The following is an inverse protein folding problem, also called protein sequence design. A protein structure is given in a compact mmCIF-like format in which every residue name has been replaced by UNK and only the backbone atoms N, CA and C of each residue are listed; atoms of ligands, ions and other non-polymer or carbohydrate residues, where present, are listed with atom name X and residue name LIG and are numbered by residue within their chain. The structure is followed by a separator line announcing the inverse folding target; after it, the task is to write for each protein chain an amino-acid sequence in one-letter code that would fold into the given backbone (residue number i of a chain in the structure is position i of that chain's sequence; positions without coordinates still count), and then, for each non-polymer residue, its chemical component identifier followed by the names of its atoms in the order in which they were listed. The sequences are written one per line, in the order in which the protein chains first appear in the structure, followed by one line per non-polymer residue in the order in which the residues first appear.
data_IF_694413745970
#
_entry.id   IF_694413745970
#
_cell.length_a   1.000
_cell.length_b   1.000
_cell.length_c   1.000
_cell.angle_alpha   90.00
_cell.angle_beta   90.00
_cell.angle_gamma   90.00
#
_symmetry.space_group_name_H-M   'P 1'
#
loop_
_entity.id
_entity.type
_entity.pdbx_description
1 polymer ?
#
# COMPACT_ATOMS: atom_id res chain seq x y z
N UNK A 1 7.86 20.22 20.75
CA UNK A 1 7.21 20.76 19.94
C UNK A 1 6.80 19.72 18.80
N UNK A 2 8.01 19.05 17.89
CA UNK A 2 8.15 18.01 16.81
C UNK A 2 7.45 16.95 16.97
N UNK A 3 7.22 16.41 18.33
CA UNK A 3 6.48 15.08 18.53
C UNK A 3 4.94 15.63 18.66
N UNK A 4 4.79 16.66 19.33
CA UNK A 4 3.23 16.83 19.46
C UNK A 4 2.28 16.69 18.41
N UNK A 5 3.15 16.87 17.13
CA UNK A 5 2.34 17.04 15.56
C UNK A 5 2.63 15.63 15.14
N UNK A 6 2.95 14.65 15.65
CA UNK A 6 2.82 13.10 15.42
C UNK A 6 1.54 12.68 15.73
N UNK A 7 1.14 11.20 15.23
CA UNK A 7 -0.02 10.72 14.88
C UNK A 7 0.24 10.04 16.22
N UNK A 8 -0.97 9.94 16.90
CA UNK A 8 -0.95 9.08 18.26
C UNK A 8 -0.44 7.85 18.54
N UNK A 9 -0.45 6.98 18.02
CA UNK A 9 0.57 6.00 17.37
C UNK A 9 1.73 5.94 17.56
N UNK A 10 2.19 6.85 17.07
CA UNK A 10 3.95 6.85 16.87
C UNK A 10 4.44 8.00 17.90
N UNK A 11 3.36 8.42 18.54
CA UNK A 11 3.56 9.48 19.83
C UNK A 11 3.51 8.12 21.15
N UNK A 12 3.06 7.74 21.14
CA UNK A 12 3.02 6.23 21.91
C UNK A 12 4.27 5.19 21.49
N UNK A 13 4.84 4.85 20.39
CA UNK A 13 5.73 4.18 21.11
C UNK A 13 6.99 4.73 20.91
N UNK A 14 7.07 6.21 20.93
CA UNK A 14 7.93 7.32 21.11
C UNK A 14 8.06 7.73 22.38
N UNK A 15 6.92 6.88 23.02
CA UNK A 15 7.00 6.98 24.82
C UNK A 15 7.37 5.74 25.35
N UNK A 16 7.29 4.72 24.74
CA UNK A 16 7.54 3.58 25.32
C UNK A 16 8.75 3.05 24.42
N UNK A 17 9.56 3.51 23.92
CA UNK A 17 10.88 3.38 23.11
C UNK A 17 11.90 4.64 24.02
N UNK A 18 11.47 5.51 24.02
CA UNK A 18 12.44 6.67 24.76
C UNK A 18 12.11 7.37 23.71
N UNK A 19 12.29 9.01 23.79
CA UNK A 19 12.58 10.18 22.71
C UNK A 19 13.95 10.15 22.28
N UNK A 20 15.06 9.41 23.58
CA UNK A 20 16.40 10.11 23.03
C UNK A 20 16.69 8.28 22.06
N UNK A 21 15.88 7.36 22.24
CA UNK A 21 16.18 6.36 21.41
C UNK A 21 16.09 6.47 19.95
N UNK A 22 14.56 7.57 19.58
CA UNK A 22 14.49 7.69 18.27
C UNK A 22 15.10 8.58 17.64
N UNK A 23 15.39 9.55 18.94
CA UNK A 23 16.67 10.54 18.44
C UNK A 23 17.82 10.22 17.82
N UNK A 24 18.29 8.81 18.18
CA UNK A 24 19.29 8.43 18.00
C UNK A 24 19.34 7.80 16.57
N UNK A 25 17.96 7.54 16.29
CA UNK A 25 17.84 6.78 14.90
C UNK A 25 17.90 7.22 14.09
N UNK A 26 17.30 8.54 14.24
CA UNK A 26 16.87 9.41 13.43
C UNK A 26 17.54 11.16 13.41
N UNK A 27 18.40 11.31 13.17
CA UNK A 27 19.54 12.47 13.38
C UNK A 27 18.87 13.52 12.90
N UNK A 28 19.02 14.57 13.63
CA UNK A 28 18.59 15.89 13.49
C UNK A 28 19.02 16.11 11.82
N UNK A 29 18.54 15.99 10.52
CA UNK A 29 18.62 16.47 9.43
C UNK A 29 18.16 15.45 8.24
N UNK A 30 18.38 15.90 6.89
CA UNK A 30 18.21 15.25 5.63
C UNK A 30 19.15 13.99 6.19
N UNK A 31 19.09 12.53 6.03
CA UNK A 31 19.78 11.61 5.12
C UNK A 31 19.81 11.49 3.41
N UNK A 32 20.61 10.85 2.85
CA UNK A 32 20.90 10.71 1.47
C UNK A 32 20.72 9.60 1.62
N UNK A 33 18.96 9.07 1.33
CA UNK A 33 18.80 7.81 0.97
C UNK A 33 19.21 7.07 -0.33
N UNK A 34 19.15 8.32 -0.85
CA UNK A 34 20.13 7.79 -2.69
C UNK A 34 21.49 7.65 -2.66
N UNK A 35 22.50 7.64 -1.58
CA UNK A 35 23.48 7.98 -1.58
C UNK A 35 24.54 7.30 -2.52
N UNK A 36 23.89 5.96 -2.73
CA UNK A 36 24.79 4.80 -3.62
C UNK A 36 24.52 5.21 -5.17
N UNK A 37 22.83 5.61 -5.71
CA UNK A 37 22.88 6.41 -6.63
C UNK A 37 23.62 7.45 -6.76
N UNK A 38 23.90 8.75 -6.06
CA UNK A 38 25.04 9.81 -6.56
C UNK A 38 26.04 9.38 -6.52
N UNK A 39 26.95 8.15 -6.03
CA UNK A 39 28.10 7.37 -6.15
C UNK A 39 28.05 7.14 -7.80
N UNK A 40 27.42 6.08 -8.01
CA UNK A 40 26.97 5.33 -9.81
C UNK A 40 27.08 6.82 -10.47
N UNK A 41 25.94 7.73 -10.53
CA UNK A 41 26.13 8.76 -11.04
C UNK A 41 27.20 9.39 -11.79
N UNK A 42 28.13 10.09 -10.45
CA UNK A 42 29.16 10.52 -10.20
C UNK A 42 30.30 9.39 -11.15
N UNK A 43 30.25 8.29 -10.80
CA UNK A 43 31.06 7.01 -11.57
C UNK A 43 31.33 7.02 -12.87
N UNK A 44 29.96 7.03 -13.03
CA UNK A 44 29.06 7.06 -15.04
C UNK A 44 29.82 8.49 -15.58
N UNK A 45 29.69 9.26 -14.81
CA UNK A 45 29.97 10.89 -15.75
C UNK A 45 31.65 10.64 -15.72
N UNK A 46 32.34 10.70 -14.43
CA UNK A 46 33.40 10.54 -14.81
C UNK A 46 34.17 9.58 -15.22
N UNK A 47 33.67 8.18 -15.78
CA UNK A 47 33.93 6.98 -16.33
C UNK A 47 34.38 7.58 -18.05
N UNK A 48 33.07 8.33 -18.16
CA UNK A 48 32.96 8.21 -19.57
C UNK A 48 33.56 10.26 -19.96
N UNK A 49 34.07 10.88 -19.01
CA UNK A 49 34.62 11.80 -19.01
C UNK A 49 35.61 12.27 -17.68
N UNK A 50 35.94 12.95 -17.26
CA UNK A 50 37.09 13.19 -16.60
C UNK A 50 36.34 13.87 -15.37
N UNK A 51 37.13 14.44 -14.38
CA UNK A 51 36.32 15.11 -12.94
C UNK A 51 36.50 16.47 -13.49
N UNK A 52 37.00 17.18 -14.51
CA UNK A 52 37.27 18.72 -14.77
C UNK A 52 36.00 18.54 -15.79
N UNK A 53 35.94 17.91 -16.80
CA UNK A 53 34.64 17.45 -17.82
C UNK A 53 33.73 16.47 -17.59
N UNK A 54 33.22 16.57 -17.05
CA UNK A 54 31.73 14.99 -16.63
C UNK A 54 31.39 15.20 -17.66
N UNK A 55 30.99 13.77 -18.51
CA UNK A 55 30.23 13.37 -19.62
C UNK A 55 29.00 13.03 -19.30
N UNK A 56 27.77 14.08 -19.00
CA UNK A 56 26.61 14.17 -18.86
C UNK A 56 25.66 13.14 -19.77
N UNK A 57 25.94 12.80 -20.93
CA UNK A 57 25.06 11.98 -21.71
C UNK A 57 25.30 10.70 -21.30
N UNK A 58 26.04 10.28 -20.32
CA UNK A 58 26.33 8.91 -19.65
C UNK A 58 24.97 8.52 -19.29
N UNK A 59 24.20 9.81 -18.37
CA UNK A 59 23.16 9.61 -17.37
C UNK A 59 21.58 9.15 -18.53
N UNK A 60 21.75 9.67 -19.77
CA UNK A 60 20.96 9.46 -20.57
C UNK A 60 21.05 7.93 -20.88
N UNK A 61 21.90 7.58 -21.46
CA UNK A 61 22.46 5.70 -21.65
C UNK A 61 22.18 5.10 -20.23
N UNK A 62 22.17 5.34 -19.28
CA UNK A 62 21.95 4.73 -17.88
C UNK A 62 20.43 4.79 -18.15
N UNK A 63 19.36 6.06 -18.56
CA UNK A 63 17.99 5.91 -18.02
C UNK A 63 17.85 4.91 -19.33
N UNK A 64 18.06 5.07 -20.25
CA UNK A 64 17.28 3.97 -21.27
C UNK A 64 17.94 2.67 -20.98
N UNK A 65 19.18 2.00 -20.63
CA UNK A 65 19.23 1.26 -19.80
C UNK A 65 18.45 0.19 -19.22
N UNK A 66 18.22 1.59 -17.95
CA UNK A 66 17.06 0.86 -17.07
C UNK A 66 15.91 0.70 -17.22
N UNK A 67 15.20 1.72 -18.25
CA UNK A 67 13.87 1.46 -18.63
C UNK A 67 13.73 0.31 -19.42
N UNK A 68 14.59 0.12 -20.47
CA UNK A 68 15.16 -1.26 -21.21
C UNK A 68 14.96 -2.31 -19.90
N UNK A 69 15.69 -2.76 -19.42
CA UNK A 69 15.76 -3.95 -18.16
C UNK A 69 14.43 -3.98 -17.34
N UNK A 70 13.81 -2.72 -16.83
CA UNK A 70 12.85 -2.93 -16.55
C UNK A 70 11.05 -3.86 -17.54
N UNK A 71 11.43 -2.80 -18.80
CA UNK A 71 10.25 -3.59 -19.93
C UNK A 71 10.85 -4.92 -20.19
N UNK A 72 12.31 -5.31 -19.96
CA UNK A 72 12.32 -6.71 -20.09
C UNK A 72 11.88 -7.38 -19.11
N UNK A 73 12.09 -7.08 -18.28
CA UNK A 73 11.55 -8.07 -16.69
C UNK A 73 10.11 -7.99 -16.82
N UNK A 74 9.60 -7.13 -17.30
CA UNK A 74 8.03 -6.99 -17.62
C UNK A 74 7.64 -8.31 -18.62
N UNK A 75 8.48 -8.32 -19.74
CA UNK A 75 8.13 -8.94 -20.74
C UNK A 75 8.60 -10.49 -20.42
N UNK A 76 9.64 -10.57 -19.85
CA UNK A 76 10.04 -12.04 -19.26
C UNK A 76 8.90 -12.71 -18.28
N UNK A 77 8.51 -11.86 -17.30
CA UNK A 77 7.07 -11.96 -16.63
C UNK A 77 5.54 -12.78 -16.72
N UNK A 78 5.48 -11.84 -17.64
CA UNK A 78 4.35 -12.10 -19.13
C UNK A 78 4.66 -13.98 -19.84
N UNK A 79 5.81 -13.99 -20.27
CA UNK A 79 6.26 -15.08 -20.72
C UNK A 79 6.22 -16.17 -20.05
N UNK A 80 6.76 -15.88 -18.85
CA UNK A 80 6.48 -16.89 -17.57
C UNK A 80 5.14 -17.18 -17.47
N UNK A 81 4.24 -16.80 -17.36
CA UNK A 81 3.03 -16.82 -16.93
C UNK A 81 2.48 -17.53 -18.13
N UNK A 82 2.75 -17.51 -19.22
CA UNK A 82 2.09 -18.26 -20.55
C UNK A 82 1.53 -17.24 -21.28
N UNK A 83 1.54 -15.97 -21.40
CA UNK A 83 1.62 -14.86 -22.32
C UNK A 83 2.33 -15.11 -23.32
N UNK A 84 1.21 -14.63 -24.68
CA UNK A 84 1.85 -15.19 -25.81
C UNK A 84 3.03 -14.15 -26.18
N UNK A 85 3.99 -14.01 -27.35
CA UNK A 85 5.17 -13.15 -27.24
C UNK A 85 5.02 -11.67 -27.53
N UNK A 86 3.56 -11.66 -28.10
CA UNK A 86 3.36 -10.02 -29.06
C UNK A 86 2.47 -9.47 -28.02
N UNK A 87 1.21 -10.64 -26.98
CA UNK A 87 0.51 -9.76 -25.73
C UNK A 87 1.87 -9.35 -24.87
N UNK A 88 2.47 -10.08 -24.93
CA UNK A 88 3.79 -9.80 -23.54
C UNK A 88 4.59 -8.56 -23.83
N UNK A 89 5.08 -8.01 -25.43
CA UNK A 89 5.73 -7.05 -25.28
C UNK A 89 4.70 -6.14 -25.77
N UNK A 90 3.14 -6.28 -26.53
CA UNK A 90 2.98 -4.77 -26.13
C UNK A 90 1.90 -4.26 -24.50
N UNK A 91 2.17 -5.48 -23.90
CA UNK A 91 1.61 -5.38 -22.11
C UNK A 91 3.34 -4.43 -21.46
N UNK A 92 4.09 -4.45 -21.99
CA UNK A 92 5.58 -4.74 -21.82
C UNK A 92 5.78 -2.72 -21.88
N UNK A 93 5.41 -2.70 -23.43
CA UNK A 93 5.50 -1.61 -24.30
C UNK A 93 3.82 -0.21 -23.23
N UNK A 94 3.12 -0.76 -22.71
CA UNK A 94 1.98 -0.25 -22.44
C UNK A 94 2.54 0.15 -21.05
N UNK A 95 2.94 -1.19 -20.23
CA UNK A 95 4.00 -0.50 -19.10
C UNK A 95 4.49 0.91 -19.26
N UNK A 96 5.41 0.78 -20.08
CA UNK A 96 6.23 1.90 -20.22
C UNK A 96 5.50 2.86 -20.45
N UNK A 97 4.61 3.40 -21.75
CA UNK A 97 4.13 4.40 -21.80
C UNK A 97 3.37 4.87 -20.86
N UNK A 98 2.77 4.10 -19.49
CA UNK A 98 1.84 4.44 -18.63
C UNK A 98 2.93 5.32 -17.64
N UNK A 99 4.22 4.77 -17.39
CA UNK A 99 5.14 5.37 -16.65
C UNK A 99 6.03 6.57 -17.07
N UNK A 100 5.83 6.98 -17.97
CA UNK A 100 6.21 8.15 -19.14
C UNK A 100 6.63 8.86 -18.50
N UNK A 101 5.71 9.47 -17.38
CA UNK A 101 6.12 10.69 -16.80
C UNK A 101 6.96 10.57 -15.73
N UNK A 102 7.63 9.65 -15.73
CA UNK A 102 8.27 9.52 -14.64
C UNK A 102 10.12 9.07 -15.20
N UNK A 103 9.98 8.97 -16.19
CA UNK A 103 11.36 8.67 -17.04
C UNK A 103 12.24 10.11 -16.69
N UNK A 104 12.71 10.14 -15.64
CA UNK A 104 13.77 11.20 -15.66
C UNK A 104 14.85 10.63 -14.86
N UNK A 105 16.21 11.55 -15.06
CA UNK A 105 17.57 10.82 -14.58
C UNK A 105 17.27 11.17 -12.98
N UNK A 106 16.73 10.47 -12.62
CA UNK A 106 16.88 10.32 -11.22
C UNK A 106 16.47 9.10 -10.27
N UNK A 107 16.74 9.06 -9.21
CA UNK A 107 17.31 7.85 -8.09
C UNK A 107 15.47 6.80 -8.61
N UNK A 108 14.93 7.62 -8.41
CA UNK A 108 13.68 6.71 -8.52
C UNK A 108 13.53 5.69 -10.05
N UNK A 109 14.56 6.13 -11.02
CA UNK A 109 14.50 5.05 -12.16
C UNK A 109 15.20 3.56 -11.77
N UNK A 110 15.60 3.56 -10.80
CA UNK A 110 16.20 2.47 -9.73
C UNK A 110 14.70 1.53 -9.33
N UNK A 111 13.92 2.11 -8.79
CA UNK A 111 12.74 1.78 -7.88
C UNK A 111 12.13 1.24 -8.84
N UNK A 112 11.72 1.51 -10.44
CA UNK A 112 11.43 1.20 -11.65
C UNK A 112 11.50 0.22 -11.75
N UNK A 113 12.76 -0.09 -12.15
CA UNK A 113 13.15 -1.52 -12.73
C UNK A 113 13.60 -2.21 -11.41
N UNK A 114 13.42 -1.97 -10.47
CA UNK A 114 13.99 -2.69 -9.44
C UNK A 114 12.06 -3.53 -8.42
N UNK A 115 11.34 -2.76 -8.67
CA UNK A 115 9.92 -3.33 -8.57
C UNK A 115 9.75 -4.59 -9.76
N UNK A 116 9.86 -4.23 -10.97
CA UNK A 116 10.10 -5.09 -12.22
C UNK A 116 10.63 -6.65 -11.93
N UNK A 117 12.08 -6.34 -11.52
CA UNK A 117 12.80 -7.41 -11.26
C UNK A 117 12.51 -8.04 -10.12
N UNK A 118 11.91 -7.24 -8.92
CA UNK A 118 10.97 -8.25 -7.83
C UNK A 118 10.08 -8.84 -8.20
N UNK A 119 9.41 -8.30 -8.84
CA UNK A 119 7.60 -9.04 -9.44
C UNK A 119 8.21 -10.42 -10.54
N UNK A 120 9.31 -10.34 -11.11
CA UNK A 120 9.82 -10.96 -12.15
C UNK A 120 10.89 -12.58 -11.18
N UNK A 121 11.07 -12.05 -10.06
CA UNK A 121 11.61 -13.07 -8.87
C UNK A 121 10.61 -13.67 -8.39
N UNK A 122 9.26 -13.00 -8.29
CA UNK A 122 8.29 -13.76 -7.06
C UNK A 122 7.86 -14.74 -7.95
N UNK A 123 7.35 -14.45 -9.37
CA UNK A 123 7.05 -15.51 -10.46
C UNK A 123 7.90 -16.67 -10.75
N UNK A 124 9.21 -16.09 -10.77
CA UNK A 124 10.33 -17.66 -10.93
C UNK A 124 10.28 -18.35 -9.89
N UNK A 125 9.88 -17.53 -8.78
CA UNK A 125 9.57 -18.84 -7.39
C UNK A 125 8.23 -19.30 -7.40
N UNK A 126 7.22 -19.20 -7.99
CA UNK A 126 6.23 -19.63 -8.05
C UNK A 126 6.21 -21.02 -8.69
N UNK A 127 6.41 -20.34 -10.26
CA UNK A 127 6.58 -20.87 -11.74
C UNK A 127 7.78 -22.17 -12.12
N UNK A 128 8.86 -21.68 -11.42
CA UNK A 128 9.90 -22.60 -11.76
C UNK A 128 10.73 -23.08 -9.97
N UNK A 129 11.55 -22.32 -9.71
CA UNK A 129 12.30 -22.96 -8.52
C UNK A 129 12.02 -22.35 -7.12
N UNK A 130 11.95 -22.38 -6.18
CA UNK A 130 12.01 -21.85 -4.79
C UNK A 130 12.80 -21.05 -4.24
N UNK A 131 14.75 -21.50 -4.88
CA UNK A 131 15.04 -20.72 -4.05
C UNK A 131 15.44 -19.74 -4.81
N UNK A 132 14.86 -18.97 -6.18
CA UNK A 132 14.65 -18.04 -6.48
C UNK A 132 14.15 -16.58 -5.97
N UNK A 133 13.86 -17.06 -4.97
CA UNK A 133 13.10 -16.15 -3.65
C UNK A 133 14.46 -15.45 -2.92
N UNK A 134 15.60 -15.89 -2.69
CA UNK A 134 16.54 -15.75 -2.44
C UNK A 134 17.49 -14.75 -2.92
N UNK A 135 16.92 -13.85 -4.25
CA UNK A 135 17.45 -13.00 -5.21
C UNK A 135 16.75 -11.57 -4.56
N UNK A 136 15.26 -11.73 -4.01
CA UNK A 136 15.44 -10.96 -3.07
C UNK A 136 15.68 -9.79 -1.85
N UNK A 137 16.53 -10.41 -1.87
CA UNK A 137 17.77 -10.72 -0.25
C UNK A 137 18.63 -9.45 -1.13
N UNK A 138 19.69 -9.77 -2.23
CA UNK A 138 20.71 -8.81 -2.74
C UNK A 138 19.67 -7.83 -3.32
N UNK A 139 18.45 -7.88 -4.41
CA UNK A 139 17.64 -6.96 -4.52
C UNK A 139 17.18 -5.93 -3.81
N UNK A 140 16.91 -5.90 -2.39
CA UNK A 140 16.25 -5.35 -1.52
C UNK A 140 17.74 -4.30 -1.01
N UNK A 141 18.44 -5.59 -0.56
CA UNK A 141 19.54 -4.50 -0.11
C UNK A 141 20.38 -3.36 -1.00
N UNK A 142 20.40 -3.87 -2.31
CA UNK A 142 20.81 -2.44 -3.51
C UNK A 142 19.84 -1.62 -3.44
N UNK A 143 18.35 -2.12 -3.22
CA UNK A 143 17.47 -1.21 -3.80
C UNK A 143 17.39 0.13 -2.27
N UNK A 144 17.78 -0.69 -0.83
CA UNK A 144 17.38 0.60 0.53
C UNK A 144 18.70 1.56 0.21
N UNK A 145 19.74 1.10 -0.67
CA UNK A 145 20.90 2.39 -0.62
C UNK A 145 21.21 3.08 -2.02
N UNK A 146 20.26 2.92 -2.92
CA UNK A 146 19.68 3.35 -4.37
C UNK A 146 18.65 4.42 -4.25
N UNK A 147 18.16 3.79 -3.13
CA UNK A 147 16.60 5.06 -3.15
C UNK A 147 15.45 4.52 -2.25
N UNK A 148 14.57 5.98 -1.75
CA UNK A 148 14.13 5.34 -0.63
C UNK A 148 12.93 4.67 -0.80
N UNK A 149 12.86 4.48 -2.10
CA UNK A 149 11.32 3.46 -2.63
C UNK A 149 11.32 2.51 -2.62
N UNK A 150 12.58 1.56 -1.92
CA UNK A 150 12.56 -0.12 -1.34
C UNK A 150 11.33 -0.35 -0.64
N UNK A 151 10.65 0.29 -0.26
CA UNK A 151 9.66 -0.12 0.85
C UNK A 151 8.43 -0.64 -0.17
N UNK A 152 8.57 -0.43 -1.50
CA UNK A 152 7.67 -1.19 -2.90
C UNK A 152 7.67 -2.09 -2.35
N UNK A 153 9.07 -3.15 -2.25
CA UNK A 153 9.94 -4.65 -2.01
C UNK A 153 8.50 -5.45 -0.97
N UNK A 154 8.47 -4.69 0.02
CA UNK A 154 7.75 -5.15 1.40
C UNK A 154 5.72 -4.85 0.47
N UNK A 155 5.61 -3.98 0.26
CA UNK A 155 4.14 -3.59 -0.27
C UNK A 155 3.82 -4.22 -1.55
N UNK A 156 4.60 -5.07 -1.83
CA UNK A 156 3.91 -6.08 -3.33
C UNK A 156 4.79 -8.03 -1.96
N UNK A 157 5.62 -7.54 -1.37
CA UNK A 157 6.11 -9.17 -0.82
C UNK A 157 4.91 -9.60 0.23
N UNK A 158 4.43 -8.36 0.70
CA UNK A 158 3.22 -8.46 2.20
C UNK A 158 1.97 -9.40 1.52
N UNK A 159 1.70 -8.56 0.68
CA UNK A 159 0.07 -9.41 -0.10
C UNK A 159 0.35 -10.58 -0.80
N UNK A 160 1.48 -10.66 -1.43
CA UNK A 160 2.09 -12.04 -1.92
C UNK A 160 1.93 -13.25 -0.85
N UNK A 161 2.46 -13.02 -0.03
CA UNK A 161 2.93 -13.86 1.42
C UNK A 161 1.59 -14.06 1.97
N UNK A 162 0.29 -12.86 1.70
CA UNK A 162 -0.69 -12.67 2.52
C UNK A 162 -1.67 -13.54 1.75
N UNK A 163 -1.43 -13.75 0.33
CA UNK A 163 -2.30 -14.02 -0.42
C UNK A 163 -2.51 -15.96 -0.41
N UNK A 164 -0.84 -16.23 -0.37
CA UNK A 164 -0.23 -17.79 -0.70
C UNK A 164 -1.28 -17.99 1.39
N UNK A 165 -0.98 -17.33 1.95
CA UNK A 165 -1.23 -17.64 3.23
C UNK A 165 -2.71 -18.18 3.57
N UNK A 166 -3.69 -17.19 3.06
CA UNK A 166 -4.90 -17.09 2.72
C UNK A 166 -5.47 -18.74 2.39
N UNK A 167 -4.96 -18.64 0.97
CA UNK A 167 -5.19 -19.71 -0.01
C UNK A 167 -4.45 -21.56 0.61
N UNK A 168 -4.42 -20.94 2.17
CA UNK A 168 -4.12 -22.73 2.49
C UNK A 168 -4.95 -22.63 3.70
N UNK A 169 -5.84 -21.40 4.13
CA UNK A 169 -6.65 -21.46 5.04
C UNK A 169 -7.95 -22.33 4.72
N UNK A 170 -8.70 -22.97 5.44
CA UNK A 170 -10.12 -23.94 5.58
C UNK A 170 -11.04 -22.62 4.84
N UNK A 171 -12.27 -22.97 4.17
CA UNK A 171 -12.97 -21.98 3.90
C UNK A 171 -13.53 -21.11 4.83
N UNK A 172 -14.01 -21.90 5.89
CA UNK A 172 -14.65 -21.39 7.04
C UNK A 172 -13.54 -19.65 7.72
N UNK A 173 -12.02 -20.53 7.78
CA UNK A 173 -11.06 -19.32 8.31
C UNK A 173 -10.64 -18.39 7.34
N UNK A 174 -10.91 -18.44 6.16
CA UNK A 174 -10.88 -17.75 4.78
C UNK A 174 -12.02 -16.66 4.94
N UNK A 175 -13.62 -16.78 4.99
CA UNK A 175 -14.45 -16.21 5.12
C UNK A 175 -14.21 -15.26 6.54
N UNK A 176 -13.58 -16.05 8.11
CA UNK A 176 -13.61 -15.13 8.54
C UNK A 176 -12.45 -13.84 8.55
N UNK A 177 -11.28 -14.68 8.23
CA UNK A 177 -10.05 -13.58 8.02
C UNK A 177 -10.69 -12.51 7.06
N UNK A 178 -11.20 -12.40 5.74
CA UNK A 178 -11.79 -11.73 4.96
C UNK A 178 -12.78 -10.41 5.69
N UNK A 179 -13.36 -10.95 6.30
CA UNK A 179 -14.16 -10.24 6.87
C UNK A 179 -13.98 -9.60 8.05
N UNK A 180 -12.87 -9.92 8.76
CA UNK A 180 -12.04 -9.26 10.16
C UNK A 180 -10.83 -8.18 9.48
N UNK A 181 -10.85 -8.40 8.18
CA UNK A 181 -9.87 -7.96 7.42
C UNK A 181 -10.61 -6.60 6.91
N UNK A 182 -11.48 -6.64 6.34
CA UNK A 182 -12.57 -5.66 5.76
C UNK A 182 -13.11 -4.76 7.04
N UNK A 183 -13.60 -5.27 7.99
CA UNK A 183 -13.88 -4.27 9.32
C UNK A 183 -12.78 -3.48 9.48
N UNK A 184 -11.21 -3.83 9.98
CA UNK A 184 -10.79 -3.41 10.01
C UNK A 184 -9.97 -2.26 9.37
N UNK A 185 -9.90 -2.73 7.53
CA UNK A 185 -9.71 -1.86 6.36
C UNK A 185 -10.80 -0.99 6.65
N UNK A 186 -11.58 -1.01 6.33
CA UNK A 186 -13.17 0.11 6.46
C UNK A 186 -12.92 0.95 8.17
N UNK A 187 -12.88 0.72 8.90
CA UNK A 187 -12.67 1.32 10.08
C UNK A 187 -11.41 2.30 10.06
N UNK A 188 -10.22 1.60 9.67
CA UNK A 188 -9.19 2.33 9.58
C UNK A 188 -9.02 3.66 8.90
N UNK A 189 -9.59 3.39 7.53
CA UNK A 189 -9.46 4.13 6.46
C UNK A 189 -10.69 5.50 6.91
N UNK A 190 -11.92 4.91 7.09
CA UNK A 190 -12.92 5.87 7.60
C UNK A 190 -12.19 6.65 8.96
N UNK A 191 -11.66 6.01 9.48
CA UNK A 191 -11.10 6.92 10.77
C UNK A 191 -10.27 8.16 10.32
N UNK A 192 -9.46 7.31 8.97
CA UNK A 192 -8.14 8.56 8.86
C UNK A 192 -8.57 9.32 7.66
N UNK A 193 -9.33 8.85 6.58
CA UNK A 193 -10.09 9.75 5.38
C UNK A 193 -10.87 11.07 6.34
N UNK A 194 -11.43 10.32 7.29
CA UNK A 194 -12.94 11.33 7.81
C UNK A 194 -12.81 11.69 9.04
N UNK A 195 -11.44 11.07 10.06
CA UNK A 195 -11.46 11.57 11.52
C UNK A 195 -11.15 13.09 11.41
N UNK A 196 -10.11 13.53 10.35
CA UNK A 196 -9.94 14.98 10.65
C UNK A 196 -11.15 15.52 10.61
N UNK A 197 -12.31 15.03 9.18
CA UNK A 197 -12.97 16.36 9.78
C UNK A 197 -14.72 15.39 10.40
N UNK A 198 -14.32 14.43 10.88
CA UNK A 198 -15.16 14.35 12.00
C UNK A 198 -14.85 15.01 13.59
N UNK A 199 -13.37 15.21 13.47
CA UNK A 199 -12.70 16.03 14.42
C UNK A 199 -13.18 17.17 14.78
N UNK A 200 -13.41 18.19 13.54
CA UNK A 200 -13.52 19.27 13.09
C UNK A 200 -14.89 19.55 13.69
N UNK A 201 -15.92 18.75 13.02
CA UNK A 201 -17.44 18.87 12.94
C UNK A 201 -17.63 18.39 14.74
N UNK A 202 -17.18 17.65 15.41
CA UNK A 202 -17.18 17.09 16.88
C UNK A 202 -17.14 18.47 17.14
N UNK A 203 -15.62 19.45 17.05
CA UNK A 203 -15.10 20.30 17.91
C UNK A 203 -16.53 21.51 17.66
N UNK A 204 -17.14 21.66 16.25
CA UNK A 204 -18.28 22.31 16.25
C UNK A 204 -19.41 22.24 16.71
N UNK A 205 -19.74 20.89 16.56
CA UNK A 205 -20.98 20.44 17.79
C UNK A 205 -20.91 20.22 19.14
N UNK A 206 -19.38 20.02 19.87
CA UNK A 206 -19.31 20.11 21.09
C UNK A 206 -19.50 21.79 21.78
N UNK A 207 -18.96 22.54 20.96
CA UNK A 207 -19.35 23.99 21.06
C UNK A 207 -21.13 24.08 20.60
N UNK A 208 -22.05 23.11 20.72
CA UNK A 208 -23.67 23.62 20.34
C UNK A 208 -24.18 22.38 21.43
N UNK A 209 -23.59 22.08 22.32
CA UNK A 209 -23.52 20.82 23.52
C UNK A 209 -24.47 19.40 22.79
N UNK A 210 -24.18 19.14 21.33
CA UNK A 210 -24.81 17.63 21.23
C UNK A 210 -23.75 17.13 21.39
N UNK A 211 -23.59 16.47 22.39
CA UNK A 211 -22.98 14.85 22.96
C UNK A 211 -22.35 13.97 22.17
N UNK A 212 -21.27 14.18 21.73
CA UNK A 212 -21.01 13.08 20.42
C UNK A 212 -19.78 12.23 20.87
N UNK A 213 -19.70 12.49 22.45
CA UNK A 213 -18.46 11.66 22.98
C UNK A 213 -18.67 10.67 23.35
N UNK A 214 -19.55 10.12 23.40
CA UNK A 214 -20.11 8.55 23.76
C UNK A 214 -19.72 7.39 22.82
N UNK A 215 -20.54 7.95 21.00
CA UNK A 215 -20.19 6.95 20.28
C UNK A 215 -18.72 6.35 20.15
N UNK A 216 -17.84 6.73 20.53
CA UNK A 216 -16.11 6.23 20.16
C UNK A 216 -16.48 5.11 20.59
N UNK A 217 -15.89 5.15 21.64
CA UNK A 217 -15.74 3.50 22.93
C UNK A 217 -16.84 2.46 22.67
N UNK A 218 -17.91 2.56 22.45
CA UNK A 218 -19.09 1.42 21.79
C UNK A 218 -18.73 1.28 20.44
N UNK A 219 -18.35 1.85 19.33
CA UNK A 219 -17.68 1.23 18.45
C UNK A 219 -16.63 0.36 18.36
N UNK A 220 -15.84 0.35 19.45
CA UNK A 220 -14.83 -0.07 19.38
C UNK A 220 -15.29 -1.32 20.07
N UNK A 221 -15.89 -1.52 20.82
CA UNK A 221 -16.29 -2.45 21.85
C UNK A 221 -16.99 -3.21 20.84
N UNK A 222 -18.51 -2.83 19.76
CA UNK A 222 -18.90 -3.39 18.81
C UNK A 222 -17.89 -4.31 18.08
N UNK A 223 -16.69 -3.43 17.05
CA UNK A 223 -16.01 -4.41 16.75
C UNK A 223 -15.05 -5.68 17.26
N UNK A 224 -14.52 -5.39 18.48
CA UNK A 224 -14.19 -6.42 19.29
C UNK A 224 -15.21 -7.57 19.67
N UNK A 225 -16.24 -7.30 19.68
CA UNK A 225 -17.35 -7.96 19.59
C UNK A 225 -17.78 -9.10 18.17
N UNK A 226 -17.40 -8.10 17.55
CA UNK A 226 -18.26 -8.63 15.73
C UNK A 226 -16.75 -9.65 15.77
N UNK A 227 -15.29 -9.53 16.12
CA UNK A 227 -13.97 -9.86 15.37
C UNK A 227 -14.23 -11.47 16.40
N UNK A 228 -14.80 -11.34 17.72
CA UNK A 228 -14.89 -11.97 19.12
C UNK A 228 -15.65 -13.14 18.32
N UNK A 229 -16.81 -13.05 18.03
CA UNK A 229 -17.87 -13.48 17.42
C UNK A 229 -17.84 -14.24 16.37
N UNK A 230 -17.12 -13.41 15.14
CA UNK A 230 -16.61 -13.88 13.90
C UNK A 230 -15.47 -15.50 14.54
N UNK A 231 -14.61 -15.46 15.15
CA UNK A 231 -13.57 -16.67 15.74
C UNK A 231 -14.66 -17.42 16.09
N UNK A 232 -15.13 -17.23 17.10
CA UNK A 232 -15.92 -18.31 17.76
C UNK A 232 -17.21 -19.06 16.32
N UNK A 233 -17.55 -18.29 15.92
CA UNK A 233 -18.94 -18.68 14.81
C UNK A 233 -17.75 -19.83 13.50
N UNK A 234 -17.00 -19.71 13.74
CA UNK A 234 -16.35 -20.06 12.89
C UNK A 234 -15.55 -21.68 13.65
N UNK A 235 -15.17 -21.75 15.02
CA UNK A 235 -14.67 -22.48 15.33
C UNK A 235 -16.03 -23.55 15.98
N UNK A 236 -17.53 -23.09 16.20
CA UNK A 236 -18.46 -23.29 16.11
C UNK A 236 -18.82 -24.59 15.11
N UNK A 237 -18.82 -25.99 15.64
CA UNK A 237 -18.21 -26.73 14.05
C UNK A 237 -19.95 -26.96 13.19
N UNK A 238 -20.54 -26.60 14.18
CA UNK A 238 -22.34 -27.10 13.80
C UNK A 238 -23.08 -26.66 12.88
N UNK A 239 -22.49 -24.99 12.84
CA UNK A 239 -22.30 -23.91 11.76
C UNK A 239 -22.14 -24.80 10.04
N UNK A 240 -23.23 -24.40 9.39
CA UNK A 240 -22.79 -24.98 8.07
C UNK A 240 -22.16 -23.49 7.53
N UNK A 241 -20.70 -24.22 6.45
CA UNK A 241 -20.28 -22.97 5.90
C UNK A 241 -20.97 -22.10 4.72
N UNK A 242 -22.33 -22.14 4.53
CA UNK A 242 -23.44 -20.79 4.19
C UNK A 242 -23.80 -19.94 5.29
N UNK A 243 -24.80 -21.08 6.14
CA UNK A 243 -25.01 -20.03 7.53
C UNK A 243 -23.51 -19.61 7.57
N UNK A 244 -22.56 -19.38 8.03
CA UNK A 244 -21.18 -18.71 8.49
C UNK A 244 -21.29 -17.40 7.71
N UNK A 245 -20.79 -18.04 6.01
CA UNK A 245 -21.02 -16.80 4.87
C UNK A 245 -21.87 -15.92 5.08
N UNK A 246 -22.92 -16.49 5.39
CA UNK A 246 -24.01 -15.13 6.07
C UNK A 246 -24.12 -14.59 7.14
N UNK A 247 -23.42 -15.45 7.74
CA UNK A 247 -23.62 -14.44 9.08
C UNK A 247 -22.49 -13.44 9.13
N UNK A 248 -21.50 -13.58 7.98
CA UNK A 248 -20.29 -12.19 8.05
C UNK A 248 -20.78 -11.54 6.79
N UNK A 249 -21.57 -11.81 6.13
CA UNK A 249 -22.12 -10.45 5.09
C UNK A 249 -23.34 -9.96 5.96
N UNK A 250 -23.45 -10.39 6.74
CA UNK A 250 -24.63 -9.77 7.85
C UNK A 250 -23.56 -8.73 8.75
N UNK A 251 -22.81 -9.15 9.37
CA UNK A 251 -21.94 -8.64 10.57
C UNK A 251 -21.37 -7.48 9.51
N UNK A 252 -20.76 -7.78 8.45
CA UNK A 252 -19.97 -6.58 7.56
C UNK A 252 -20.85 -5.48 7.38
N UNK A 253 -22.39 -5.81 7.03
CA UNK A 253 -23.28 -4.87 7.01
C UNK A 253 -23.54 -4.04 7.78
N UNK A 254 -23.36 -4.36 8.88
CA UNK A 254 -24.00 -4.06 10.08
C UNK A 254 -22.87 -2.69 10.50
N UNK A 255 -21.34 -3.42 10.70
CA UNK A 255 -20.25 -2.70 10.76
C UNK A 255 -20.48 -1.13 9.64
N UNK A 256 -20.94 -1.61 8.49
CA UNK A 256 -20.61 -0.63 7.61
C UNK A 256 -21.78 0.62 7.88
N UNK A 257 -23.20 -0.01 8.35
CA UNK A 257 -23.91 0.96 9.11
C UNK A 257 -23.91 2.08 9.99
N UNK A 258 -23.02 0.87 10.92
CA UNK A 258 -22.48 2.01 12.73
C UNK A 258 -21.62 3.04 11.88
N UNK A 259 -19.94 2.52 10.75
CA UNK A 259 -19.43 3.45 10.54
C UNK A 259 -19.98 4.68 9.79
N UNK A 260 -21.13 4.54 8.96
CA UNK A 260 -21.94 5.37 8.20
C UNK A 260 -22.56 6.66 9.21
N UNK A 261 -23.62 5.70 10.70
CA UNK A 261 -24.08 6.64 11.44
C UNK A 261 -23.09 7.32 12.02
N UNK A 262 -21.97 6.88 12.42
CA UNK A 262 -20.87 7.94 13.41
C UNK A 262 -20.35 9.09 12.69
N UNK A 263 -19.71 8.83 11.25
CA UNK A 263 -19.07 9.85 10.82
C UNK A 263 -20.15 10.57 9.48
N UNK A 264 -21.37 10.09 9.48
CA UNK A 264 -22.21 10.83 8.78
C UNK A 264 -23.66 11.05 9.30
N UNK A 265 -23.66 11.38 11.00
CA UNK A 265 -24.91 11.89 11.52
C UNK A 265 -25.77 12.65 10.20
N UNK A 266 -27.06 12.78 10.65
CA UNK A 266 -27.89 13.70 9.93
C UNK A 266 -27.84 15.07 10.74
N UNK A 267 -27.80 15.97 10.08
CA UNK A 267 -27.60 16.99 10.37
C UNK A 267 -28.86 17.81 11.34
N UNK A 268 -28.60 18.36 12.65
CA UNK A 268 -29.72 19.13 13.47
C UNK A 268 -30.25 19.87 12.78
N UNK A 269 -31.59 20.19 12.76
CA UNK A 269 -32.87 20.92 12.60
C UNK A 269 -32.60 22.37 12.74
N UNK A 270 -31.55 22.46 13.83
CA UNK A 270 -31.36 23.97 14.13
C UNK A 270 -29.99 24.74 13.35
N UNK A 271 -29.10 24.17 12.37
CA UNK A 271 -28.52 24.83 11.69
C UNK A 271 -28.97 25.65 10.83
N UNK A 272 -28.13 26.70 10.60
CA UNK A 272 -28.11 28.06 9.47
C UNK A 272 -27.94 26.99 8.07
N UNK A 273 -28.66 27.89 7.26
CA UNK A 273 -28.95 27.00 5.70
C UNK A 273 -27.43 27.04 4.63
N UNK A 274 -26.89 27.66 5.04
CA UNK A 274 -25.55 27.97 4.83
C UNK A 274 -24.13 26.53 5.37
N UNK A 275 -24.36 26.60 6.58
CA UNK A 275 -23.57 25.30 6.94
C UNK A 275 -24.25 24.22 6.99
N UNK A 276 -25.57 23.75 6.61
CA UNK A 276 -26.27 22.98 6.55
C UNK A 276 -26.02 22.51 5.19
N UNK A 277 -25.54 23.69 4.10
CA UNK A 277 -25.10 22.76 2.94
C UNK A 277 -23.52 22.32 2.60
N UNK A 278 -23.04 23.13 3.24
CA UNK A 278 -21.33 22.86 3.33
C UNK A 278 -21.38 21.78 3.84
N UNK A 279 -22.07 20.96 4.93
CA UNK A 279 -22.64 19.99 6.03
C UNK A 279 -22.46 18.70 4.69
N UNK A 280 -24.21 19.31 4.42
CA UNK A 280 -24.30 18.17 2.93
C UNK A 280 -23.55 17.87 2.15
N UNK A 281 -22.55 18.62 1.44
CA UNK A 281 -21.91 18.46 0.24
C UNK A 281 -20.40 17.59 0.68
N UNK A 282 -19.60 18.11 2.12
CA UNK A 282 -19.12 17.17 2.71
C UNK A 282 -19.44 16.03 3.44
N UNK A 283 -20.55 15.61 4.09
CA UNK A 283 -21.27 14.49 4.01
C UNK A 283 -21.56 13.32 2.70
N UNK A 284 -22.28 14.15 1.92
CA UNK A 284 -22.52 13.18 0.76
C UNK A 284 -21.31 12.80 -0.11
N UNK A 285 -20.13 13.31 -0.30
CA UNK A 285 -18.74 13.28 -0.30
C UNK A 285 -18.04 11.89 -0.34
N UNK A 286 -18.36 12.05 1.46
CA UNK A 286 -18.05 11.06 2.40
C UNK A 286 -18.31 9.41 2.53
N UNK A 287 -19.75 10.08 2.22
CA UNK A 287 -20.96 8.87 1.91
C UNK A 287 -20.11 8.02 0.97
N UNK A 288 -20.24 8.82 0.01
CA UNK A 288 -20.40 7.76 -1.65
C UNK A 288 -18.75 6.77 -1.49
N UNK A 289 -17.95 7.76 -0.54
CA UNK A 289 -16.33 7.49 -0.51
C UNK A 289 -16.66 5.82 0.64
N UNK A 290 -17.36 5.77 1.80
CA UNK A 290 -17.91 4.83 1.79
C UNK A 290 -18.30 3.81 1.54
N UNK A 291 -19.29 3.81 0.68
CA UNK A 291 -20.51 2.62 -0.11
C UNK A 291 -19.08 2.38 -0.94
N UNK A 292 -18.22 3.26 -1.90
CA UNK A 292 -17.53 2.89 -3.02
C UNK A 292 -16.48 1.58 -2.52
N UNK A 293 -15.62 1.97 -0.78
CA UNK A 293 -15.16 0.98 -0.14
C UNK A 293 -15.74 -0.20 -0.16
N UNK A 294 -17.13 0.40 0.79
CA UNK A 294 -17.64 -1.57 0.72
C UNK A 294 -17.81 -1.88 -0.29
N UNK A 295 -18.25 -1.53 -1.73
CA UNK A 295 -18.79 -2.19 -2.82
C UNK A 295 -17.22 -3.11 -3.22
N UNK A 296 -16.02 -2.12 -2.67
CA UNK A 296 -14.91 -2.71 -4.07
C UNK A 296 -14.46 -4.01 -2.80
N UNK A 297 -14.63 -3.85 -1.30
CA UNK A 297 -14.18 -5.05 -0.43
C UNK A 297 -15.21 -6.15 -0.68
N UNK A 298 -16.22 -5.92 -0.72
CA UNK A 298 -17.29 -6.94 -1.10
C UNK A 298 -16.78 -7.54 -2.68
N UNK A 299 -16.39 -7.12 -3.74
CA UNK A 299 -16.35 -7.41 -5.02
C UNK A 299 -14.78 -8.42 -4.67
N UNK A 300 -14.38 -7.94 -4.03
CA UNK A 300 -12.66 -8.59 -3.88
C UNK A 300 -12.80 -9.44 -2.89
N UNK A 301 -13.92 -9.51 -2.14
CA UNK A 301 -14.09 -11.08 -1.20
C UNK A 301 -14.50 -12.10 -2.41
N UNK A 302 -15.59 -11.86 -2.68
CA UNK A 302 -16.44 -12.39 -3.89
C UNK A 302 -15.50 -13.28 -5.14
N UNK A 303 -14.53 -11.97 -5.72
CA UNK A 303 -13.30 -12.58 -6.42
C UNK A 303 -12.24 -13.62 -5.41
N UNK A 304 -11.69 -13.38 -4.51
CA UNK A 304 -11.27 -13.86 -3.65
C UNK A 304 -11.81 -15.62 -3.16
N UNK A 305 -12.60 -15.21 -3.04
CA UNK A 305 -13.62 -16.74 -3.09
C UNK A 305 -14.18 -17.67 -4.56
N UNK A 306 -14.67 -16.90 -5.32
CA UNK A 306 -14.63 -17.55 -6.65
C UNK A 306 -12.95 -17.83 -6.89
N UNK A 307 -12.01 -16.82 -7.10
CA UNK A 307 -10.70 -17.43 -8.06
C UNK A 307 -9.83 -18.70 -6.74
N UNK A 308 -10.45 -19.04 -6.06
CA UNK A 308 -9.86 -19.94 -5.20
C UNK A 308 -9.96 -21.24 -5.31
N UNK A 309 -10.61 -21.80 -5.99
CA UNK A 309 -10.36 -23.09 -6.88
C UNK A 309 -9.79 -22.89 -8.46
N UNK A 310 -9.44 -21.73 -8.89
CA UNK A 310 -9.31 -21.64 -10.45
C UNK A 310 -7.87 -20.88 -10.13
N UNK A 311 -7.12 -20.41 -9.16
CA UNK A 311 -6.26 -19.68 -8.57
C UNK A 311 -4.64 -19.91 -9.42
N UNK A 312 -4.03 -19.16 -9.12
CA UNK A 312 -2.78 -19.09 -9.61
C UNK A 312 -2.23 -19.86 -8.79
N UNK A 313 -1.02 -20.71 -9.49
CA UNK A 313 -0.41 -21.56 -9.07
C UNK A 313 0.18 -21.19 -7.11
N UNK A 314 -0.44 -21.79 -6.74
CA UNK A 314 -0.33 -21.80 -4.43
C UNK A 314 0.71 -22.20 -4.35
N UNK A 315 1.45 -21.50 -3.91
CA UNK A 315 2.75 -22.24 -2.97
C UNK A 315 2.66 -23.54 -2.36
N UNK A 316 3.79 -24.40 -2.53
CA UNK A 316 4.09 -25.65 -1.61
C UNK A 316 4.01 -24.77 -0.66
N UNK A 317 4.11 -25.97 0.57
CA UNK A 317 4.31 -25.03 2.11
C UNK A 317 6.18 -25.43 1.90
N UNK A 318 7.10 -25.74 1.32
CA UNK A 318 8.45 -25.30 1.47
C UNK A 318 8.52 -24.25 0.58
N UNK A 319 8.25 -23.52 -0.18
CA UNK A 319 8.39 -22.65 -1.33
C UNK A 319 7.55 -21.49 -0.51
N UNK A 320 6.78 -21.75 0.24
CA UNK A 320 6.08 -20.68 1.28
C UNK A 320 7.09 -19.99 2.29
N UNK A 321 7.90 -21.07 3.08
CA UNK A 321 8.67 -21.46 3.63
C UNK A 321 9.88 -20.13 3.66
N UNK A 322 10.65 -20.72 2.01
CA UNK A 322 11.63 -20.04 2.19
C UNK A 322 11.15 -18.58 1.62
N UNK A 323 10.19 -18.46 1.00
CA UNK A 323 9.70 -17.11 0.74
C UNK A 323 9.69 -16.06 2.26
N UNK A 324 8.67 -16.64 3.58
CA UNK A 324 8.86 -15.87 4.34
C UNK A 324 10.42 -15.96 4.93
N UNK A 325 10.94 -16.64 5.10
CA UNK A 325 12.33 -16.48 5.06
C UNK A 325 13.27 -15.67 4.47
N UNK A 326 13.16 -15.96 3.22
CA UNK A 326 13.86 -14.94 2.32
C UNK A 326 13.45 -13.12 2.60
N UNK A 327 11.71 -13.32 2.93
CA UNK A 327 11.79 -11.90 3.39
C UNK A 327 12.20 -10.74 4.95
N UNK A 328 11.93 -11.61 6.02
CA UNK A 328 12.51 -11.76 6.75
C UNK A 328 14.19 -11.43 6.77
N UNK A 329 14.80 -12.00 6.12
CA UNK A 329 16.44 -12.26 6.01
C UNK A 329 16.77 -10.91 5.23
N UNK A 330 15.82 -10.19 4.05
CA UNK A 330 16.06 -9.68 3.11
C UNK A 330 15.53 -8.31 4.28
N UNK A 331 14.88 -8.38 5.02
CA UNK A 331 14.48 -6.67 6.00
C UNK A 331 15.54 -6.54 7.09
N UNK A 332 16.38 -7.72 7.56
CA UNK A 332 17.34 -7.59 8.17
C UNK A 332 18.66 -7.62 7.24
N UNK A 333 19.14 -7.61 6.51
CA UNK A 333 20.24 -7.05 5.48
C UNK A 333 20.17 -6.07 4.67
N UNK A 334 18.80 -5.40 4.48
CA UNK A 334 18.55 -4.07 4.50
C UNK A 334 19.01 -2.96 5.45
N UNK A 335 19.06 -3.38 6.69
CA UNK A 335 18.86 -3.09 8.16
C UNK A 335 20.23 -2.95 7.93
N UNK A 336 21.05 -3.86 7.82
CA UNK A 336 22.39 -4.03 8.55
C UNK A 336 23.42 -3.71 7.12
N UNK A 337 23.38 -3.63 6.14
CA UNK A 337 23.89 -3.02 4.88
C UNK A 337 23.84 -1.68 4.06
N UNK A 338 23.20 -1.30 5.20
CA UNK A 338 22.06 0.46 4.91
C UNK A 338 23.30 0.95 5.50
N UNK A 339 23.97 1.70 5.00
CA UNK A 339 24.70 2.84 6.43
C UNK A 339 24.09 3.81 6.87
N UNK A 340 22.29 3.91 7.00
CA UNK A 340 22.07 4.72 7.60
C UNK A 340 20.54 3.74 8.96
N UNK A 341 21.36 2.46 8.67
CA UNK A 341 21.14 1.51 9.41
C UNK A 341 19.13 1.71 9.49
N UNK A 342 18.74 1.22 10.72
CA UNK A 342 17.42 1.74 10.77
C UNK A 342 16.82 3.29 10.76
N UNK A 343 17.77 3.85 10.70
CA UNK A 343 17.57 5.29 10.73
C UNK A 343 16.90 5.66 9.26
N UNK A 344 17.64 4.82 8.02
CA UNK A 344 16.91 5.10 6.68
C UNK A 344 15.39 4.33 6.53
N UNK A 345 15.16 3.56 7.62
CA UNK A 345 13.50 3.04 7.59
C UNK A 345 12.89 3.89 8.14
N UNK A 346 13.02 4.46 9.82
CA UNK A 346 12.43 5.54 10.19
C UNK A 346 12.55 7.02 9.14
N UNK A 347 13.08 7.16 8.41
CA UNK A 347 13.29 8.72 7.41
C UNK A 347 12.22 8.45 6.55
N UNK A 348 12.02 7.26 5.92
CA UNK A 348 11.04 6.73 4.54
C UNK A 348 9.36 7.05 5.63
N UNK A 349 9.69 6.69 6.73
CA UNK A 349 8.07 7.28 7.87
C UNK A 349 7.72 8.40 8.13
N UNK A 350 9.23 9.19 9.06
CA UNK A 350 8.80 10.16 9.33
C UNK A 350 8.53 11.53 8.03
N UNK A 351 9.41 11.07 7.12
CA UNK A 351 8.79 12.16 5.70
C UNK A 351 7.60 12.16 5.46
N UNK A 352 6.86 11.33 5.68
CA UNK A 352 5.40 10.67 5.05
C UNK A 352 4.58 11.66 6.30
N UNK A 353 4.70 11.67 7.54
CA UNK A 353 4.17 11.94 8.69
C UNK A 353 4.65 13.42 9.39
N UNK A 354 5.59 13.87 8.74
CA UNK A 354 6.13 15.38 9.86
C UNK A 354 5.24 16.26 9.27
N UNK A 355 5.55 17.59 9.56
CA UNK A 355 5.11 18.80 9.62
C UNK A 355 5.62 19.16 8.26
N UNK A 356 6.92 18.58 7.73
CA UNK A 356 7.56 18.92 6.49
C UNK A 356 6.72 18.41 5.29
N UNK A 357 5.97 16.93 5.33
CA UNK A 357 5.44 16.24 4.60
C UNK A 357 3.95 17.58 3.49
N UNK A 358 3.97 18.74 4.45
CA UNK A 358 2.84 19.44 3.84
C UNK A 358 3.54 20.28 2.61
N UNK A 359 5.14 20.38 2.35
CA UNK A 359 5.94 21.30 1.74
C UNK A 359 5.81 20.26 0.35
N UNK A 360 5.91 19.13 0.64
CA UNK A 360 6.29 17.91 -0.51
C UNK A 360 4.97 17.40 -0.92
N UNK A 361 3.63 17.74 -0.13
CA UNK A 361 2.41 18.14 -1.49
C UNK A 361 2.34 18.80 -2.75
N UNK A 362 3.55 20.05 -2.65
CA UNK A 362 3.68 21.01 -3.98
C UNK A 362 4.32 20.01 -5.09
N UNK A 363 5.68 18.99 -4.65
CA UNK A 363 5.99 18.03 -5.49
C UNK A 363 5.08 17.12 -6.03
N UNK A 364 4.93 17.24 -7.39
CA UNK A 364 4.08 16.58 -8.35
C UNK A 364 3.83 15.13 -8.37
N UNK A 365 5.27 14.49 -7.88
CA UNK A 365 4.96 13.48 -7.54
C UNK A 365 4.32 12.72 -6.47
N UNK A 366 4.46 13.89 -5.21
CA UNK A 366 3.38 13.25 -4.01
C UNK A 366 2.08 13.50 -4.35
N UNK A 367 1.47 13.90 -5.60
CA UNK A 367 0.23 14.19 -5.93
C UNK A 367 -0.67 12.89 -5.76
N UNK A 368 -1.96 13.06 -5.50
CA UNK A 368 -2.92 11.84 -5.53
C UNK A 368 -2.49 11.24 -7.49
N UNK A 369 -2.93 10.10 -7.11
CA UNK A 369 -2.97 9.31 -8.52
C UNK A 369 -4.37 9.48 -9.08
N UNK A 370 -5.27 10.16 -8.89
CA UNK A 370 -6.66 10.92 -9.53
C UNK A 370 -6.90 12.34 -9.18
N UNK A 371 -5.46 12.94 -9.23
CA UNK A 371 -5.29 14.29 -8.92
C UNK A 371 -5.66 14.74 -10.77
N UNK A 372 -7.06 15.23 -11.07
CA UNK A 372 -6.55 15.86 -12.31
C UNK A 372 -5.99 17.05 -12.87
N UNK A 373 -5.99 17.85 -11.74
CA UNK A 373 -4.92 18.90 -11.14
C UNK A 373 -3.54 19.06 -11.58
N UNK A 374 -3.34 17.75 -11.66
CA UNK A 374 -1.86 17.27 -12.08
C UNK A 374 -0.91 17.40 -13.02
N UNK A 375 -0.09 18.79 -13.22
CA UNK A 375 0.35 18.77 -14.51
C UNK A 375 0.84 17.56 -14.96
N UNK A 376 1.23 16.33 -14.90
CA UNK A 376 2.50 15.36 -14.79
C UNK A 376 1.19 14.50 -16.02
N UNK A 377 0.24 14.69 -15.70
CA UNK A 377 -1.09 14.02 -16.24
C UNK A 377 -1.03 12.29 -16.10
N UNK A 378 -0.71 12.24 -14.39
CA UNK A 378 -0.77 10.64 -13.91
C UNK A 378 -2.38 10.16 -13.54
N UNK A 379 -3.44 10.86 -13.62
CA UNK A 379 -4.64 10.48 -13.59
C UNK A 379 -4.90 9.48 -14.26
N UNK A 380 -4.71 9.53 -16.02
CA UNK A 380 -5.40 9.11 -16.83
C UNK A 380 -4.72 7.79 -16.84
N UNK A 381 -3.31 7.42 -16.63
CA UNK A 381 -3.01 6.23 -17.01
C UNK A 381 -3.01 5.65 -15.46
N UNK A 382 -3.15 5.73 -14.31
CA UNK A 382 -3.57 5.42 -13.20
C UNK A 382 -4.81 4.31 -13.35
N UNK A 383 -6.11 5.41 -13.77
CA UNK A 383 -7.31 5.11 -14.15
C UNK A 383 -7.75 3.89 -14.68
N UNK A 384 -6.41 3.94 -15.97
CA UNK A 384 -6.50 3.11 -16.94
C UNK A 384 -6.02 1.86 -17.09
N UNK A 385 -5.02 1.44 -15.84
CA UNK A 385 -4.40 0.14 -15.22
C UNK A 385 -5.37 -0.30 -14.03
N UNK A 386 -6.37 0.54 -13.25
CA UNK A 386 -7.05 0.28 -12.12
C UNK A 386 -8.41 -0.45 -13.20
N UNK A 387 -9.23 0.13 -13.95
CA UNK A 387 -10.09 -0.73 -15.36
C UNK A 387 -10.01 -1.56 -15.19
N UNK A 388 -8.53 -1.49 -16.15
CA UNK A 388 -8.57 -2.87 -16.82
C UNK A 388 -7.61 -4.09 -15.79
N UNK A 389 -7.11 -3.69 -14.41
CA UNK A 389 -7.19 -4.92 -13.04
C UNK A 389 -8.21 -5.63 -13.36
N UNK A 390 -10.10 -4.27 -12.46
CA UNK A 390 -10.56 -4.82 -12.61
C UNK A 390 -11.39 -5.75 -13.25
N UNK A 391 -11.59 -4.98 -14.74
CA UNK A 391 -11.66 -6.15 -15.98
C UNK A 391 -11.16 -7.35 -16.04
N UNK A 392 -9.78 -7.41 -15.96
CA UNK A 392 -8.94 -8.87 -15.62
C UNK A 392 -9.20 -9.55 -14.84
N UNK A 393 -9.49 -8.93 -13.71
CA UNK A 393 -10.23 -9.65 -12.44
C UNK A 393 -11.78 -10.19 -12.48
N UNK A 394 -12.48 -9.74 -12.77
CA UNK A 394 -14.14 -9.91 -13.30
C UNK A 394 -13.92 -11.44 -14.08
N UNK A 395 -12.89 -10.96 -15.67
CA UNK A 395 -13.05 -11.89 -16.43
C UNK A 395 -12.12 -13.16 -15.90
N UNK A 396 -11.74 -13.26 -15.13
CA UNK A 396 -11.27 -14.44 -14.75
C UNK A 396 -11.57 -14.97 -13.34
N UNK A 397 -12.55 -14.71 -12.82
CA UNK A 397 -13.65 -15.10 -12.04
C UNK A 397 -14.73 -15.60 -12.76
N UNK A 398 -15.06 -15.32 -13.80
CA UNK A 398 -16.15 -15.85 -14.75
C UNK A 398 -15.98 -17.40 -15.05
#
# INVERSE_FOLDING_TARGET
AEVATWPGWARWITEKVGLETVRKWHPTGWINQNWLTHVIFYRLTTMFGSEQEPYFDALVFWKFAVYFLAVAAIYFTARLLGVNPALAAAASGFALFIGRSFFDIRPAGFSNLLVAVFVLILVLTSYRNALYIWLIVPVVVFWSNVHGGYVYAFIVLVPFVGWHLIMHLPKRWLVAVYSILTWLVLSGLTHQFLGRRAELMAEYFSQTNAGASGIGDWMVVLLVLAVGGSIAAVLHRQISDSALTALHVVATCIVFLLLLARYFPAPPNTMNDRILRIFADHAAGGRWTCVGMFVLSMAFGAAVLSLRDKALRVLDRRTFMHTVGAGAVAFVAMVVFNPFHLTNLMHTFVISVSKHAERWRDVHEWHRALDWTNPVGTAIPFLTMYILAWLALIVWSI
#
